data_IF_549396780520
#
_entry.id   IF_549396780520
#
_cell.length_a   1.000
_cell.length_b   1.000
_cell.length_c   1.000
_cell.angle_alpha   90.00
_cell.angle_beta   90.00
_cell.angle_gamma   90.00
#
_symmetry.space_group_name_H-M   'P 1'
#
loop_
_entity.id
_entity.type
_entity.pdbx_description
1 polymer ?
#
# COMPACT_ATOMS: atom_id res chain seq x y z
N UNK A 1 3.51 2.52 14.36
CA UNK A 1 3.21 3.02 13.08
C UNK A 1 1.84 3.38 12.50
N UNK A 2 1.53 4.75 12.27
CA UNK A 2 -0.10 5.14 12.32
C UNK A 2 0.19 5.26 11.08
N UNK A 3 -0.97 4.26 10.15
CA UNK A 3 -0.99 4.53 8.80
C UNK A 3 -2.43 5.39 8.61
N UNK A 4 -2.22 6.36 7.39
CA UNK A 4 -2.92 7.19 7.17
C UNK A 4 -4.19 6.34 6.27
N UNK A 5 -5.23 7.59 5.91
CA UNK A 5 -6.30 6.87 5.23
C UNK A 5 -6.03 6.74 3.99
N UNK A 6 -5.30 7.48 3.14
CA UNK A 6 -4.32 7.72 1.72
C UNK A 6 -3.69 6.54 1.48
N UNK A 7 -2.86 5.87 2.33
CA UNK A 7 -1.47 5.21 2.70
C UNK A 7 -2.91 3.29 2.65
N UNK A 8 -3.85 3.93 3.47
CA UNK A 8 -4.60 2.17 3.36
C UNK A 8 -5.19 2.09 2.15
N UNK A 9 -5.67 3.41 1.32
CA UNK A 9 -6.26 3.30 0.55
C UNK A 9 -5.26 2.37 -0.71
N UNK A 10 -3.81 3.17 -0.63
CA UNK A 10 -3.03 2.27 -1.23
C UNK A 10 -2.74 1.12 -1.17
N UNK A 11 -2.60 0.16 -0.26
CA UNK A 11 -2.46 -0.97 0.26
C UNK A 11 -3.49 -1.40 -0.54
N UNK A 12 -4.89 -1.23 -0.06
CA UNK A 12 -6.46 -1.81 -0.70
C UNK A 12 -6.10 -2.03 -2.27
N UNK A 13 -5.19 -1.38 -3.14
CA UNK A 13 -5.02 -0.63 -4.69
C UNK A 13 -4.39 -2.01 -5.11
N UNK A 14 -2.77 -2.30 -4.43
CA UNK A 14 -2.00 -3.23 -4.39
C UNK A 14 -2.51 -4.55 -3.96
N UNK A 15 -3.39 -4.79 -3.18
CA UNK A 15 -4.26 -5.79 -2.74
C UNK A 15 -5.23 -6.18 -4.49
N UNK A 16 -5.60 -5.12 -5.27
CA UNK A 16 -6.51 -5.29 -5.99
C UNK A 16 -7.45 -5.55 -5.65
N UNK A 17 -8.09 -4.84 -4.45
CA UNK A 17 -9.24 -4.91 -3.63
C UNK A 17 -9.92 -3.26 -4.55
N UNK A 18 -9.12 -2.01 -5.10
CA UNK A 18 -9.47 -1.04 -5.47
C UNK A 18 -8.26 -1.47 -6.75
N UNK A 19 -9.37 -0.18 -8.18
CA UNK A 19 -8.66 -0.41 -9.32
C UNK A 19 -7.67 0.88 -9.18
N UNK A 20 -6.73 0.67 -10.10
CA UNK A 20 -5.54 2.13 -10.37
C UNK A 20 -6.13 3.25 -11.17
N UNK A 21 -7.10 3.30 -11.75
CA UNK A 21 -7.78 4.59 -12.29
C UNK A 21 -7.81 5.77 -11.34
N UNK A 22 -8.21 5.77 -9.85
CA UNK A 22 -8.58 6.88 -9.03
C UNK A 22 -7.70 7.76 -8.60
N UNK A 23 -6.35 8.08 -9.50
CA UNK A 23 -4.97 8.39 -8.97
C UNK A 23 -5.39 9.94 -8.68
N UNK A 24 -4.42 10.89 -8.14
CA UNK A 24 -3.94 12.34 -7.88
C UNK A 24 -2.86 12.11 -7.38
N UNK A 25 -1.91 13.47 -7.23
CA UNK A 25 -0.44 13.75 -7.26
C UNK A 25 -0.22 12.92 -5.66
N UNK A 26 -0.67 12.58 -4.52
CA UNK A 26 -0.70 12.00 -3.63
C UNK A 26 -0.35 10.65 -3.76
N UNK A 27 -0.36 10.02 -4.59
CA UNK A 27 -0.12 8.15 -4.46
C UNK A 27 1.31 8.10 -4.29
N UNK A 28 2.36 9.07 -5.55
CA UNK A 28 3.70 8.69 -5.35
C UNK A 28 4.13 8.56 -3.72
N UNK A 29 3.86 9.81 -2.81
CA UNK A 29 4.29 9.68 -1.44
C UNK A 29 4.08 8.50 -0.99
N UNK A 30 2.76 8.26 -0.91
CA UNK A 30 2.29 7.49 -0.06
C UNK A 30 2.51 5.89 -0.29
N UNK A 31 3.45 5.45 -1.94
CA UNK A 31 3.86 4.65 -2.25
C UNK A 31 5.19 4.41 -1.84
N UNK A 32 6.08 5.50 -1.48
CA UNK A 32 6.85 5.24 -1.17
C UNK A 32 7.31 5.41 0.37
N UNK A 33 6.23 5.64 1.18
CA UNK A 33 6.18 5.56 2.28
C UNK A 33 5.87 4.58 3.22
N UNK A 34 4.66 3.27 2.51
CA UNK A 34 4.71 2.37 1.94
C UNK A 34 5.84 1.27 2.24
N UNK A 35 6.22 1.66 0.98
CA UNK A 35 7.75 0.44 0.56
C UNK A 35 8.73 1.14 2.16
N UNK A 36 9.16 2.55 2.23
CA UNK A 36 10.02 3.00 3.40
C UNK A 36 9.41 2.26 4.60
N UNK A 37 8.28 1.65 4.95
CA UNK A 37 7.47 0.79 6.02
C UNK A 37 7.69 -0.29 5.46
N UNK A 38 8.10 -1.15 4.83
CA UNK A 38 8.13 -2.31 4.59
C UNK A 38 6.53 -3.44 3.90
N UNK A 39 5.51 -2.44 3.66
CA UNK A 39 4.35 -3.16 4.04
C UNK A 39 4.16 -3.41 2.35
N UNK A 40 4.93 -2.98 1.31
CA UNK A 40 5.07 -3.12 -0.46
C UNK A 40 6.33 -3.66 -0.55
N UNK A 41 6.71 -4.28 -1.54
CA UNK A 41 7.41 -4.38 -1.93
C UNK A 41 7.75 -3.57 -3.29
N UNK A 42 9.43 -3.69 -3.81
CA UNK A 42 9.68 -2.65 -4.76
C UNK A 42 8.75 -3.10 -5.58
N UNK A 43 8.70 -2.30 -7.01
CA UNK A 43 8.35 -2.82 -8.34
C UNK A 43 9.19 -3.79 -9.09
N UNK A 44 8.30 -4.69 -8.94
CA UNK A 44 8.83 -5.86 -10.00
C UNK A 44 8.02 -5.80 -11.38
N UNK A 45 8.50 -4.87 -11.86
CA UNK A 45 7.80 -5.25 -13.83
C UNK A 45 6.94 -3.67 -13.22
N UNK A 46 5.59 -3.82 -13.42
CA UNK A 46 4.62 -2.53 -13.59
C UNK A 46 4.06 -1.97 -12.01
N UNK A 47 3.66 -3.21 -11.03
CA UNK A 47 3.05 -2.55 -10.07
C UNK A 47 4.04 -3.18 -8.61
N UNK A 48 3.94 -2.55 -6.97
CA UNK A 48 4.10 -2.99 -6.12
C UNK A 48 3.25 -4.85 -5.76
N UNK A 49 3.86 -5.16 -5.07
CA UNK A 49 3.57 -6.20 -4.69
C UNK A 49 3.09 -6.14 -2.52
N UNK A 50 2.17 -6.85 -2.12
CA UNK A 50 2.58 -6.50 -0.72
C UNK A 50 3.21 -7.23 -0.23
N UNK A 51 4.03 -7.40 0.96
CA UNK A 51 4.95 -8.11 1.94
C UNK A 51 3.45 -9.00 2.36
N UNK A 52 3.94 -9.54 3.74
CA UNK A 52 3.35 -10.58 4.50
C UNK A 52 2.54 -9.13 5.69
N UNK A 53 3.52 -8.15 6.00
CA UNK A 53 3.44 -7.09 6.88
C UNK A 53 1.76 -6.39 6.70
N UNK A 54 2.30 -6.22 5.06
CA UNK A 54 1.00 -5.33 4.35
C UNK A 54 -0.18 -6.36 4.00
N UNK A 55 -0.31 -7.10 3.94
CA UNK A 55 -1.49 -8.25 4.40
C UNK A 55 -1.82 -8.38 5.64
N UNK A 56 -1.06 -8.05 6.83
CA UNK A 56 -1.75 -8.22 7.99
C UNK A 56 -2.38 -7.19 8.51
N UNK A 57 -1.95 -5.72 8.00
CA UNK A 57 -2.48 -4.69 8.00
C UNK A 57 -3.72 -4.42 7.43
N UNK A 58 -3.69 -4.73 6.12
CA UNK A 58 -5.27 -5.42 5.51
C UNK A 58 -6.21 -5.99 6.25
N UNK A 59 -5.69 -7.08 6.74
CA UNK A 59 -6.92 -8.10 7.92
C UNK A 59 -6.95 -7.64 9.19
N UNK A 60 -7.01 -6.89 9.68
CA UNK A 60 -6.91 -5.64 10.67
C UNK A 60 -6.02 -6.17 11.89
N UNK A 61 -4.74 -6.34 11.65
CA UNK A 61 -3.59 -6.70 12.19
C UNK A 61 -3.26 -5.40 13.24
N UNK A 62 -3.93 -5.24 13.96
CA UNK A 62 -3.29 -4.73 15.31
C UNK A 62 -2.26 -5.97 16.07
N UNK A 63 -1.00 -4.86 15.95
CA UNK A 63 -0.08 -5.04 16.76
C UNK A 63 0.16 -3.75 17.82
#
# INVERSE_FOLDING_TARGET
MTITPREMQVLEMVAGKRPWAEWGAWLGACLDALRGSGLITDYIGSQPSLTDAGRAVLQGGAA
#
